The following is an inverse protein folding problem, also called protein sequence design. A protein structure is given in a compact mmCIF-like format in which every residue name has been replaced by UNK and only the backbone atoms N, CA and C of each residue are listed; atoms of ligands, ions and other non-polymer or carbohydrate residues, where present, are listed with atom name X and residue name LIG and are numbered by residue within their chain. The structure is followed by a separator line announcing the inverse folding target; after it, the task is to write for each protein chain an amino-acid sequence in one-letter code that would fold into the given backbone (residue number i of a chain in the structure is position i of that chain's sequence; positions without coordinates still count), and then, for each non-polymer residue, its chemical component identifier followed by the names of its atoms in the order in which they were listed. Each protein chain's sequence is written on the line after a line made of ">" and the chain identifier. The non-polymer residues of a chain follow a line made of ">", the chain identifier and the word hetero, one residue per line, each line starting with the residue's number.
data_IF_169210332811
#
_entry.id   IF_169210332811
#
_cell.length_a   1.000
_cell.length_b   1.000
_cell.length_c   1.000
_cell.angle_alpha   90.00
_cell.angle_beta   90.00
_cell.angle_gamma   90.00
#
_symmetry.space_group_name_H-M   'P 1'
#
loop_
_entity.id
_entity.type
_entity.pdbx_description
1 polymer ?
#
# COMPACT_ATOMS: atom_id res chain seq x y z
N UNK A 1 -15.63 3.86 8.78
CA UNK A 1 -15.57 3.64 6.90
C UNK A 1 -14.39 2.63 6.98
N UNK A 2 -13.81 2.41 6.04
CA UNK A 2 -12.47 1.84 5.63
C UNK A 2 -11.69 2.12 4.70
N UNK A 3 -11.07 3.69 5.09
CA UNK A 3 -10.89 4.24 3.62
C UNK A 3 -9.03 4.05 3.57
N UNK A 4 -8.58 3.47 4.92
CA UNK A 4 -7.32 2.90 4.70
C UNK A 4 -7.18 1.64 3.96
N UNK A 5 -7.64 1.10 3.81
CA UNK A 5 -8.21 -0.56 3.27
C UNK A 5 -8.61 0.16 1.71
N UNK A 6 -9.45 0.76 1.73
CA UNK A 6 -9.90 1.13 -0.24
C UNK A 6 -8.60 1.97 -0.37
N UNK A 7 -7.47 2.48 -0.13
CA UNK A 7 -6.66 3.00 -0.72
C UNK A 7 -5.82 2.22 -0.78
N UNK A 8 -5.21 1.32 0.37
CA UNK A 8 -4.51 0.09 0.31
C UNK A 8 -5.04 -0.45 -1.03
N UNK A 9 -5.97 -0.77 -1.00
CA UNK A 9 -6.36 -2.06 -2.45
C UNK A 9 -6.55 -1.08 -3.65
N UNK A 10 -6.82 -0.24 -3.77
CA UNK A 10 -6.57 0.67 -4.82
C UNK A 10 -5.35 1.12 -5.52
N UNK A 11 -4.11 1.01 -4.57
CA UNK A 11 -2.59 0.75 -4.91
C UNK A 11 -2.15 -0.05 -4.91
N UNK A 12 -2.97 -1.41 -4.47
CA UNK A 12 -2.31 -2.75 -4.95
C UNK A 12 -1.92 -3.21 -6.30
N UNK A 13 -1.72 -2.25 -7.87
CA UNK A 13 -1.28 -2.20 -8.83
C UNK A 13 0.05 -1.47 -8.89
N UNK A 14 0.26 -0.74 -8.10
CA UNK A 14 1.29 0.03 -7.54
C UNK A 14 2.48 -0.48 -6.98
N UNK A 15 3.40 -1.30 -6.99
CA UNK A 15 4.49 -1.99 -6.54
C UNK A 15 5.48 -1.53 -7.15
N UNK A 16 6.58 -0.54 -6.67
CA UNK A 16 8.00 -0.78 -7.29
C UNK A 16 8.73 -2.04 -7.66
N UNK A 17 9.41 -1.86 -8.28
CA UNK A 17 10.39 -3.13 -8.53
C UNK A 17 11.31 -3.17 -8.77
N UNK A 18 12.24 -4.06 -8.55
CA UNK A 18 14.07 -3.75 -8.84
C UNK A 18 14.34 -4.96 -9.35
N UNK A 19 15.83 -4.95 -9.29
CA UNK A 19 16.72 -6.69 -9.40
C UNK A 19 16.04 -7.87 -8.84
N UNK A 20 15.89 -7.34 -7.78
CA UNK A 20 15.14 -8.52 -6.93
C UNK A 20 13.50 -9.27 -6.64
N UNK A 21 12.79 -8.03 -7.93
CA UNK A 21 11.46 -8.27 -7.56
C UNK A 21 10.56 -6.88 -7.03
N UNK A 22 9.28 -7.06 -6.69
CA UNK A 22 9.06 -6.14 -5.57
C UNK A 22 9.72 -6.03 -4.35
N UNK A 23 9.84 -4.11 -4.45
CA UNK A 23 10.67 -4.33 -3.42
C UNK A 23 9.30 -3.26 -2.30
N UNK A 24 8.04 -2.70 -2.95
CA UNK A 24 7.33 -2.06 -2.14
C UNK A 24 6.54 -1.30 -2.88
N UNK A 25 5.46 -0.66 -2.07
CA UNK A 25 4.19 0.30 -2.97
C UNK A 25 4.56 1.25 -3.17
N UNK A 26 4.60 2.46 -4.15
CA UNK A 26 4.63 3.14 -4.73
C UNK A 26 3.76 4.44 -3.68
N UNK A 27 4.74 5.34 -3.04
CA UNK A 27 4.24 5.83 -1.86
C UNK A 27 3.57 7.47 -2.31
N UNK A 28 3.62 7.53 -3.61
CA UNK A 28 3.98 8.97 -4.56
C UNK A 28 2.40 8.85 -4.91
N UNK A 29 1.87 7.39 -5.05
CA UNK A 29 0.10 7.54 -5.02
C UNK A 29 -0.52 7.39 -4.12
N UNK A 30 0.01 7.68 -3.04
CA UNK A 30 -1.29 7.50 -2.14
C UNK A 30 -1.75 8.86 -1.61
N UNK A 31 -0.85 9.78 -1.48
CA UNK A 31 -2.24 11.11 -1.40
C UNK A 31 -3.62 11.57 -2.33
N UNK A 32 -3.24 11.61 -4.07
CA UNK A 32 -3.96 11.20 -4.60
C UNK A 32 -4.95 10.09 -4.18
N UNK A 33 -4.71 8.71 -3.78
CA UNK A 33 -5.40 8.04 -3.85
C UNK A 33 -6.59 8.67 -2.17
N UNK A 34 -5.68 8.55 -1.07
CA UNK A 34 -6.23 8.91 -0.04
C UNK A 34 -7.30 10.30 -0.18
N UNK A 35 -6.95 11.07 -1.02
CA UNK A 35 -8.22 12.13 -1.20
C UNK A 35 -9.12 12.37 -1.79
N UNK A 36 -9.20 10.42 -3.41
CA UNK A 36 -10.16 9.85 -3.78
C UNK A 36 -11.26 9.21 -3.39
N UNK A 37 -10.76 8.44 -1.93
CA UNK A 37 -10.96 7.68 -0.71
C UNK A 37 -12.02 8.50 0.20
N UNK A 38 -11.57 10.13 0.36
CA UNK A 38 -12.33 10.39 1.31
C UNK A 38 -11.02 10.54 2.89
N UNK A 39 -10.11 10.02 2.75
CA UNK A 39 -9.12 9.85 3.70
C UNK A 39 -8.91 11.60 4.43
N UNK A 40 -9.47 11.93 6.00
CA UNK A 40 -9.68 12.64 6.87
C UNK A 40 -8.18 12.47 7.34
N UNK A 41 -7.54 11.51 8.34
CA UNK A 41 -6.99 10.89 9.12
C UNK A 41 -5.75 10.59 7.90
N UNK A 42 -4.90 11.31 6.89
CA UNK A 42 -3.81 10.27 6.59
C UNK A 42 -2.91 10.03 7.35
N UNK A 43 -2.45 10.44 8.20
CA UNK A 43 -1.45 10.13 9.51
C UNK A 43 -2.00 8.72 10.26
N UNK A 44 -2.91 8.29 10.76
CA UNK A 44 -3.50 6.74 10.86
C UNK A 44 -3.84 5.92 9.70
N UNK A 45 -4.32 6.55 8.36
CA UNK A 45 -4.30 5.74 7.15
C UNK A 45 -3.00 5.11 6.50
N UNK A 46 -1.82 6.00 7.12
CA UNK A 46 -0.83 5.48 6.39
C UNK A 46 0.04 4.85 7.28
N UNK A 47 -0.69 4.77 8.24
CA UNK A 47 0.05 3.34 9.12
C UNK A 47 -0.58 2.60 9.14
N UNK A 48 -1.84 2.07 9.35
CA UNK A 48 -2.85 1.27 8.58
C UNK A 48 -1.92 0.55 6.57
N UNK A 49 -1.88 1.12 6.29
CA UNK A 49 -1.54 1.13 4.86
C UNK A 49 -0.12 0.40 4.76
N UNK A 50 0.74 0.57 6.10
CA UNK A 50 2.04 0.35 6.01
C UNK A 50 2.00 -1.16 6.72
N UNK A 51 1.02 -1.22 7.35
CA UNK A 51 0.85 -2.93 8.52
C UNK A 51 0.41 -3.36 7.01
N UNK A 52 -0.62 -3.21 6.00
CA UNK A 52 -1.06 -4.24 5.26
C UNK A 52 -0.26 -4.54 4.26
N UNK A 53 0.73 -3.64 4.11
CA UNK A 53 1.90 -3.16 2.78
C UNK A 53 3.10 -4.35 3.58
N UNK A 54 3.57 -4.51 4.84
CA UNK A 54 4.27 -5.64 5.36
C UNK A 54 3.55 -7.07 5.14
N UNK A 55 2.72 -7.23 5.86
CA UNK A 55 1.97 -8.66 5.54
C UNK A 55 2.11 -8.96 3.87
N UNK A 56 1.15 -8.04 2.78
CA UNK A 56 1.51 -8.25 1.32
C UNK A 56 3.01 -8.74 0.88
N UNK A 57 4.16 -8.17 1.47
CA UNK A 57 5.45 -7.95 1.49
C UNK A 57 6.15 -9.51 1.97
N UNK A 58 5.22 -10.00 3.02
CA UNK A 58 6.00 -11.09 3.59
C UNK A 58 5.81 -12.55 2.69
N UNK A 59 3.89 -12.20 2.47
CA UNK A 59 3.59 -13.14 1.28
C UNK A 59 4.61 -13.30 -0.05
N UNK A 60 4.61 -11.93 -0.96
CA UNK A 60 5.06 -12.13 -2.13
C UNK A 60 6.55 -12.70 -2.18
N UNK A 61 7.30 -12.51 -0.95
CA UNK A 61 8.84 -13.39 -0.65
C UNK A 61 8.32 -14.13 -0.55
N UNK A 62 7.37 -15.04 0.54
CA UNK A 62 7.35 -16.35 0.65
C UNK A 62 6.86 -17.09 -0.49
N UNK A 63 6.25 -16.73 -1.66
CA UNK A 63 6.16 -17.43 -2.92
C UNK A 63 6.68 -17.02 -3.88
N UNK A 64 8.40 -16.47 -3.47
CA UNK A 64 9.59 -16.48 -4.41
C UNK A 64 10.70 -17.27 -4.14
N UNK A 65 10.58 -18.03 -2.66
CA UNK A 65 11.20 -18.89 -2.39
C UNK A 65 10.47 -20.40 -2.89
#
# INVERSE_FOLDING_TARGET
>A
MWEAFLTFQAASTQWRTGMGGITGLDYNVLPWLMKLNGVEDEATALNDIRVMEATAMRIIHSRQA
#
